data_IF_318389396828
#
_entry.id   IF_318389396828
#
_cell.length_a   1.000
_cell.length_b   1.000
_cell.length_c   1.000
_cell.angle_alpha   90.00
_cell.angle_beta   90.00
_cell.angle_gamma   90.00
#
_symmetry.space_group_name_H-M   'P 1'
#
loop_
_entity.id
_entity.type
_entity.pdbx_description
1 polymer ?
#
# COMPACT_ATOMS: atom_id res chain seq x y z
N UNK A 1 -17.49 0.77 -28.36
CA UNK A 1 -17.76 0.88 -30.07
C UNK A 1 -18.58 2.45 -30.26
N UNK A 2 -18.19 3.37 -30.75
CA UNK A 2 -19.05 4.41 -31.60
C UNK A 2 -18.84 4.26 -33.59
N UNK A 3 -19.18 3.63 -34.06
CA UNK A 3 -18.85 4.15 -35.48
C UNK A 3 -17.84 3.99 -36.08
N UNK A 4 -16.60 3.05 -35.57
CA UNK A 4 -15.35 3.66 -35.95
C UNK A 4 -14.47 4.26 -35.38
N UNK A 5 -14.56 4.38 -33.88
CA UNK A 5 -13.78 4.67 -32.60
C UNK A 5 -13.82 3.68 -31.89
N UNK A 6 -12.79 3.58 -31.12
CA UNK A 6 -12.85 2.48 -29.93
C UNK A 6 -12.13 3.47 -28.78
N UNK A 7 -12.42 3.94 -27.60
CA UNK A 7 -11.92 4.55 -26.19
C UNK A 7 -11.24 3.48 -25.37
N UNK A 8 -10.31 3.33 -24.76
CA UNK A 8 -10.19 2.61 -23.64
C UNK A 8 -9.58 3.26 -22.49
N UNK A 9 -9.39 3.06 -21.56
CA UNK A 9 -9.00 3.61 -20.74
C UNK A 9 -7.48 2.84 -20.08
N UNK A 10 -6.44 3.35 -20.28
CA UNK A 10 -4.95 2.86 -19.72
C UNK A 10 -4.49 2.92 -18.86
N UNK A 11 -4.53 2.85 -17.58
CA UNK A 11 -4.08 2.46 -16.21
C UNK A 11 -3.19 2.30 -15.58
N UNK A 12 -2.18 2.85 -15.31
CA UNK A 12 -0.86 2.63 -14.50
C UNK A 12 -1.03 2.92 -13.03
N UNK A 13 0.09 2.91 -12.78
CA UNK A 13 0.43 3.49 -10.85
C UNK A 13 -0.02 4.76 -10.77
N UNK A 14 0.30 5.87 -11.86
CA UNK A 14 0.21 7.10 -11.79
C UNK A 14 -1.32 7.34 -12.03
N UNK A 15 -2.14 7.04 -12.44
CA UNK A 15 -3.40 7.22 -12.97
C UNK A 15 -3.87 6.31 -14.37
N UNK A 16 -4.95 6.63 -14.73
CA UNK A 16 -5.80 6.69 -15.81
C UNK A 16 -5.68 7.60 -17.27
N UNK A 17 -5.51 7.18 -18.46
CA UNK A 17 -5.39 8.23 -19.57
C UNK A 17 -7.03 7.14 -20.48
N UNK A 18 -6.98 8.29 -21.10
CA UNK A 18 -7.88 7.63 -22.36
C UNK A 18 -7.08 7.39 -23.65
N UNK A 19 -7.36 6.42 -24.28
CA UNK A 19 -6.62 5.64 -25.63
C UNK A 19 -7.93 5.93 -26.57
N UNK A 20 -7.41 6.67 -27.38
CA UNK A 20 -7.89 6.61 -28.68
C UNK A 20 -8.16 5.61 -30.01
N UNK A 21 -8.87 4.94 -30.62
CA UNK A 21 -8.69 3.95 -31.66
C UNK A 21 -9.27 4.52 -32.64
N UNK A 22 -8.79 4.67 -33.86
CA UNK A 22 -9.77 5.51 -34.62
C UNK A 22 -8.94 4.88 -36.12
N UNK A 23 -9.83 4.12 -37.21
CA UNK A 23 -9.34 3.72 -38.27
C UNK A 23 -8.36 4.44 -39.06
N UNK A 24 -8.90 5.98 -39.08
CA UNK A 24 -7.89 6.88 -40.05
C UNK A 24 -6.26 7.13 -39.98
N UNK A 25 -6.58 7.04 -37.80
CA UNK A 25 -5.07 6.74 -36.97
C UNK A 25 -4.19 5.55 -37.69
N UNK A 26 -4.62 4.39 -37.67
CA UNK A 26 -4.05 3.22 -37.79
C UNK A 26 -5.22 2.04 -37.71
N UNK A 27 -5.61 1.66 -38.92
CA UNK A 27 -6.48 0.52 -38.94
C UNK A 27 -5.84 -1.08 -38.73
N UNK A 28 -4.26 -1.00 -38.60
CA UNK A 28 -3.80 -2.33 -37.94
C UNK A 28 -4.32 -2.27 -36.10
N UNK A 29 -3.89 -1.08 -35.60
CA UNK A 29 -3.62 -0.40 -34.15
C UNK A 29 -6.20 -0.31 -34.28
N UNK A 30 -6.47 -0.83 -34.67
CA UNK A 30 -7.86 -0.58 -34.48
C UNK A 30 -8.32 -1.71 -34.27
N UNK A 31 -8.10 -2.49 -35.51
CA UNK A 31 -8.08 -4.13 -35.38
C UNK A 31 -7.81 -5.15 -34.32
N UNK A 32 -6.37 -4.44 -34.09
CA UNK A 32 -6.06 -5.59 -32.75
C UNK A 32 -7.31 -4.70 -31.33
N UNK A 33 -7.25 -3.71 -31.52
CA UNK A 33 -8.09 -2.96 -30.12
C UNK A 33 -9.35 -3.83 -30.04
N UNK A 34 -10.23 -4.04 -31.44
CA UNK A 34 -11.24 -5.05 -31.07
C UNK A 34 -11.67 -6.01 -30.63
N UNK A 35 -9.92 -6.75 -30.35
CA UNK A 35 -10.06 -7.84 -29.64
C UNK A 35 -9.72 -7.41 -28.20
N UNK A 36 -9.55 -6.37 -27.77
CA UNK A 36 -8.84 -5.91 -26.05
C UNK A 36 -10.27 -6.31 -25.35
N UNK A 37 -9.71 -7.30 -24.37
CA UNK A 37 -10.54 -7.03 -23.17
C UNK A 37 -10.40 -6.65 -22.04
N UNK A 38 -11.44 -5.84 -21.04
CA UNK A 38 -10.74 -5.32 -19.66
C UNK A 38 -9.85 -6.33 -19.38
N UNK A 39 -9.01 -5.59 -18.30
CA UNK A 39 -7.26 -6.02 -17.27
C UNK A 39 -6.63 -6.38 -18.32
N UNK A 40 -6.66 -6.09 -19.74
CA UNK A 40 -5.07 -6.67 -20.34
C UNK A 40 -4.36 -5.37 -20.58
N UNK A 41 -2.70 -6.17 -20.15
CA UNK A 41 -1.71 -5.40 -20.23
C UNK A 41 -1.26 -4.85 -21.55
N UNK A 42 -1.59 -3.48 -22.01
CA UNK A 42 -0.84 -3.13 -23.07
C UNK A 42 -0.23 -2.40 -23.26
N UNK A 43 1.02 -2.21 -24.39
CA UNK A 43 1.62 -1.20 -24.63
C UNK A 43 1.08 -0.36 -25.69
N UNK A 44 1.01 0.63 -25.76
CA UNK A 44 0.15 1.69 -27.16
C UNK A 44 1.28 3.14 -26.90
N UNK A 45 1.92 3.19 -28.38
CA UNK A 45 2.41 4.24 -28.86
C UNK A 45 1.31 5.34 -29.54
N UNK A 46 1.63 6.26 -29.61
CA UNK A 46 0.23 7.00 -30.09
C UNK A 46 0.81 8.70 -29.91
N UNK A 47 -0.10 9.86 -30.32
CA UNK A 47 0.40 11.24 -30.15
C UNK A 47 -0.62 11.72 -28.70
N UNK A 48 -0.51 12.29 -27.91
CA UNK A 48 -1.05 13.29 -26.93
C UNK A 48 -1.47 14.17 -27.24
N UNK A 49 -3.05 14.22 -27.13
CA UNK A 49 -3.64 15.65 -27.97
C UNK A 49 -4.37 16.36 -26.81
N UNK A 50 -5.03 17.64 -26.77
CA UNK A 50 -6.06 18.20 -25.88
C UNK A 50 -7.34 17.91 -26.76
N UNK A 51 -8.05 17.61 -25.57
CA UNK A 51 -9.77 17.21 -26.06
C UNK A 51 -10.00 18.42 -26.44
N UNK A 52 -11.39 18.53 -26.66
CA UNK A 52 -12.10 19.24 -26.70
C UNK A 52 -13.05 19.93 -25.47
N UNK A 53 -13.28 21.43 -25.34
CA UNK A 53 -14.11 21.65 -24.08
C UNK A 53 -15.05 20.51 -24.01
N UNK A 54 -15.48 20.30 -24.49
CA UNK A 54 -16.96 19.78 -24.48
C UNK A 54 -16.86 18.36 -24.34
N UNK A 55 -15.43 17.76 -24.30
CA UNK A 55 -15.36 16.62 -24.02
C UNK A 55 -13.93 16.01 -23.00
N UNK A 56 -13.94 17.05 -22.50
CA UNK A 56 -13.31 16.83 -21.05
C UNK A 56 -13.80 15.99 -20.18
N UNK A 57 -13.25 15.62 -19.73
CA UNK A 57 -13.68 14.49 -18.22
C UNK A 57 -13.21 15.14 -16.87
N UNK A 58 -13.94 15.32 -16.18
CA UNK A 58 -13.57 15.92 -15.00
C UNK A 58 -13.62 14.76 -14.29
N UNK A 59 -13.70 13.53 -14.48
CA UNK A 59 -13.32 12.71 -13.23
C UNK A 59 -12.21 11.41 -13.48
N UNK A 60 -11.15 11.88 -14.13
CA UNK A 60 -10.02 11.24 -13.84
C UNK A 60 -9.02 12.12 -14.58
N UNK A 61 -7.88 12.60 -13.57
CA UNK A 61 -6.72 13.30 -13.89
C UNK A 61 -6.35 14.07 -14.64
N UNK A 62 -6.54 13.05 -16.20
CA UNK A 62 -5.76 13.52 -17.54
C UNK A 62 -7.32 13.95 -18.20
N UNK A 63 -7.91 14.57 -18.02
CA UNK A 63 -9.29 14.40 -18.36
C UNK A 63 -9.47 15.09 -19.73
N UNK A 64 -8.37 16.37 -19.76
CA UNK A 64 -8.07 17.41 -20.58
C UNK A 64 -7.66 16.92 -21.67
N UNK A 65 -6.31 15.94 -21.62
CA UNK A 65 -6.16 15.31 -22.73
C UNK A 65 -6.20 13.40 -23.00
N UNK A 66 -5.78 12.99 -24.14
CA UNK A 66 -6.21 11.82 -24.96
C UNK A 66 -4.84 11.21 -25.52
N UNK A 67 -4.79 10.04 -25.96
CA UNK A 67 -4.11 9.73 -27.02
C UNK A 67 -4.22 8.94 -28.23
N UNK A 68 -4.33 9.52 -29.11
CA UNK A 68 -4.52 8.80 -30.51
C UNK A 68 -3.31 8.07 -30.47
N UNK A 69 -4.26 6.86 -30.92
CA UNK A 69 -3.37 5.66 -31.10
C UNK A 69 -2.72 5.33 -32.19
N UNK A 70 -1.38 5.05 -32.20
CA UNK A 70 -0.90 4.93 -33.49
C UNK A 70 -0.74 3.32 -33.58
N UNK A 71 0.06 2.77 -32.82
CA UNK A 71 0.14 1.09 -32.65
C UNK A 71 -0.50 0.74 -31.07
N UNK A 72 -0.41 -0.35 -31.52
CA UNK A 72 -1.23 -1.31 -30.17
C UNK A 72 -0.38 -2.44 -29.50
N UNK A 73 -0.09 -3.12 -28.82
CA UNK A 73 0.73 -4.40 -28.23
C UNK A 73 -0.03 -4.87 -27.29
N UNK A 74 -0.35 -6.18 -27.69
CA UNK A 74 -1.28 -6.68 -26.43
C UNK A 74 -0.12 -7.42 -25.41
N UNK A 75 0.78 -7.02 -24.56
CA UNK A 75 1.56 -7.78 -23.39
C UNK A 75 1.41 -8.89 -22.82
N UNK A 76 -0.11 -8.93 -22.26
CA UNK A 76 -0.74 -9.99 -21.62
C UNK A 76 -1.98 -9.92 -22.02
N UNK A 77 -2.90 -11.22 -22.09
CA UNK A 77 -4.08 -11.09 -21.49
C UNK A 77 -4.48 -11.43 -20.68
N UNK A 78 -5.88 -10.85 -19.74
CA UNK A 78 -6.21 -11.57 -18.27
C UNK A 78 -7.23 -12.06 -18.44
N UNK A 79 -7.59 -13.31 -17.75
CA UNK A 79 -8.67 -13.66 -17.51
C UNK A 79 -9.85 -12.76 -17.03
N UNK A 80 -11.25 -12.86 -17.60
CA UNK A 80 -12.37 -12.27 -16.74
C UNK A 80 -12.03 -11.81 -15.32
N UNK A 81 -11.65 -10.42 -14.56
CA UNK A 81 -11.95 -10.61 -13.15
C UNK A 81 -13.43 -11.00 -12.74
N UNK A 82 -13.33 -11.49 -10.75
CA UNK A 82 -14.13 -12.23 -10.41
C UNK A 82 -14.75 -10.95 -9.94
N UNK A 83 -14.53 -9.32 -10.19
CA UNK A 83 -14.92 -8.40 -9.79
C UNK A 83 -14.49 -6.99 -10.60
N UNK A 84 -15.19 -5.93 -10.94
CA UNK A 84 -14.74 -4.97 -11.79
C UNK A 84 -13.93 -4.15 -10.69
N UNK A 85 -12.99 -3.43 -10.91
CA UNK A 85 -12.19 -2.49 -10.27
C UNK A 85 -12.70 -1.19 -9.90
N UNK A 86 -13.35 -0.66 -11.22
CA UNK A 86 -13.59 0.88 -11.29
C UNK A 86 -15.26 0.83 -10.62
N UNK A 87 -15.92 1.54 -10.16
CA UNK A 87 -16.63 2.01 -9.79
C UNK A 87 -17.34 1.27 -8.17
N UNK A 88 -19.14 1.83 -7.64
CA UNK A 88 -19.22 1.40 -6.91
C UNK A 88 -19.30 -0.29 -6.62
N UNK A 89 -18.74 -0.87 -5.67
CA UNK A 89 -18.48 -2.61 -5.62
C UNK A 89 -20.05 -2.88 -4.70
N UNK A 90 -20.49 -3.60 -4.91
CA UNK A 90 -21.42 -4.29 -4.42
C UNK A 90 -20.63 -5.93 -4.58
N UNK A 91 -19.49 -5.79 -3.79
CA UNK A 91 -19.39 -7.34 -3.71
C UNK A 91 -18.73 -7.46 -2.00
N UNK A 92 -18.93 -8.61 -1.92
CA UNK A 92 -18.78 -9.23 -0.31
C UNK A 92 -17.39 -8.82 -0.23
N UNK A 93 -17.28 -8.59 1.57
CA UNK A 93 -15.65 -8.38 2.48
C UNK A 93 -15.11 -9.95 1.73
N UNK A 94 -15.76 -11.02 1.70
CA UNK A 94 -15.03 -12.52 1.95
C UNK A 94 -14.15 -12.83 0.30
N UNK A 95 -15.20 -12.19 -0.83
CA UNK A 95 -15.21 -11.76 -2.33
C UNK A 95 -13.28 -11.32 -2.11
N UNK A 96 -13.35 -10.07 -1.66
CA UNK A 96 -12.15 -9.14 -1.27
C UNK A 96 -11.06 -8.95 -0.78
N UNK A 97 -11.85 -10.25 0.21
CA UNK A 97 -10.20 -10.99 0.96
C UNK A 97 -9.61 -11.95 0.07
N UNK A 98 -10.63 -12.91 -0.48
CA UNK A 98 -10.37 -13.90 -1.45
C UNK A 98 -9.03 -13.65 -2.74
N UNK A 99 -9.35 -12.36 -3.08
CA UNK A 99 -8.96 -11.92 -4.42
C UNK A 99 -8.34 -10.07 -3.92
N UNK A 100 -7.98 -10.41 -2.72
CA UNK A 100 -6.98 -8.75 -2.06
C UNK A 100 -6.55 -8.33 -3.17
N UNK A 101 -5.41 -8.87 -4.08
CA UNK A 101 -4.52 -8.55 -5.02
C UNK A 101 -5.37 -7.87 -6.05
N UNK A 102 -6.58 -8.13 -6.60
CA UNK A 102 -7.31 -7.26 -7.12
C UNK A 102 -8.21 -6.16 -6.69
N UNK A 103 -8.44 -6.23 -5.53
CA UNK A 103 -9.41 -5.39 -4.95
C UNK A 103 -7.57 -4.14 -4.31
N UNK A 104 -6.82 -4.99 -3.93
CA UNK A 104 -6.06 -3.47 -4.20
C UNK A 104 -5.79 -2.95 -5.40
N UNK A 105 -5.79 -3.08 -6.33
CA UNK A 105 -5.97 -1.78 -7.18
C UNK A 105 -6.53 -0.85 -7.55
N UNK A 106 -7.86 -1.05 -6.47
CA UNK A 106 -8.96 0.07 -6.33
C UNK A 106 -8.02 1.26 -5.91
N UNK A 107 -8.32 2.24 -6.53
CA UNK A 107 -8.01 4.07 -6.32
C UNK A 107 -8.45 4.31 -4.67
N UNK A 108 -9.01 3.90 -4.07
CA UNK A 108 -9.40 3.42 -2.56
C UNK A 108 -8.49 3.18 -2.12
N UNK A 109 -8.17 1.97 -2.09
CA UNK A 109 -6.94 0.99 -1.61
C UNK A 109 -5.49 1.36 -1.85
N UNK A 110 -5.69 1.44 -3.74
CA UNK A 110 -3.67 2.11 -3.75
C UNK A 110 -3.67 3.62 -2.91
N UNK A 111 -4.47 4.31 -2.56
CA UNK A 111 -4.60 5.42 -2.03
C UNK A 111 -3.97 4.83 -0.38
N UNK A 112 -5.26 4.36 0.07
CA UNK A 112 -4.59 3.78 1.75
C UNK A 112 -3.06 3.62 1.91
N UNK A 113 -2.30 2.83 0.54
CA UNK A 113 -1.24 2.42 1.01
C UNK A 113 -0.27 3.40 0.90
N UNK A 114 -0.62 4.28 -0.32
CA UNK A 114 0.36 5.41 -0.23
C UNK A 114 0.13 6.61 0.62
N UNK A 115 -0.80 6.50 1.32
CA UNK A 115 -1.05 7.16 2.80
C UNK A 115 -0.41 6.43 4.24
N UNK A 116 -0.33 5.30 3.70
CA UNK A 116 0.47 4.19 4.75
C UNK A 116 1.86 4.68 4.68
N UNK A 117 2.78 4.49 3.56
CA UNK A 117 3.83 5.00 3.02
C UNK A 117 4.25 6.58 3.67
N UNK A 118 3.82 6.97 3.17
CA UNK A 118 3.41 8.66 3.22
C UNK A 118 4.10 8.72 4.70
N UNK A 119 2.94 8.22 5.95
CA UNK A 119 2.95 8.21 7.18
C UNK A 119 4.06 7.83 7.78
N UNK A 120 4.87 6.31 7.23
CA UNK A 120 5.70 6.11 8.04
C UNK A 120 7.49 6.55 7.73
N UNK A 121 7.46 6.99 6.24
CA UNK A 121 8.66 8.14 5.82
C UNK A 121 8.37 9.35 6.65
N UNK A 122 7.34 10.26 6.73
CA UNK A 122 7.37 11.39 7.51
C UNK A 122 7.39 11.15 9.05
N UNK A 123 7.39 9.92 9.60
CA UNK A 123 7.95 9.80 10.87
C UNK A 123 9.02 9.43 10.98
N UNK A 124 9.66 8.45 9.84
CA UNK A 124 10.66 8.24 9.92
C UNK A 124 12.21 9.75 9.73
N UNK A 125 11.61 10.42 8.94
CA UNK A 125 12.63 11.65 8.42
C UNK A 125 12.22 12.43 9.69
N UNK A 126 11.08 12.19 10.41
CA UNK A 126 11.05 13.40 11.58
C UNK A 126 12.06 12.98 13.04
N UNK A 127 11.62 11.58 13.25
CA UNK A 127 12.79 11.27 14.44
C UNK A 127 14.32 11.11 13.80
N UNK A 128 14.71 10.89 12.60
CA UNK A 128 16.30 11.11 12.48
C UNK A 128 16.43 12.60 12.30
N UNK A 129 15.23 13.49 12.37
CA UNK A 129 16.45 14.84 12.30
C UNK A 129 15.84 15.59 13.75
N UNK A 130 15.42 14.20 15.17
CA UNK A 130 15.56 14.59 16.35
C UNK A 130 16.93 13.67 16.52
N UNK A 131 17.73 13.14 16.04
CA UNK A 131 18.70 12.20 15.93
C UNK A 131 18.40 10.55 16.87
N UNK A 132 16.97 10.45 16.64
CA UNK A 132 16.63 8.92 17.31
C UNK A 132 17.73 8.13 16.17
N UNK A 133 17.28 7.05 16.22
CA UNK A 133 17.74 5.59 15.73
C UNK A 133 17.37 4.97 15.81
N UNK A 134 17.07 4.31 14.35
CA UNK A 134 16.32 3.18 14.44
C UNK A 134 16.37 2.05 13.98
N UNK A 135 16.15 1.19 15.27
CA UNK A 135 17.10 0.09 15.79
C UNK A 135 16.08 -1.26 15.19
N UNK A 136 16.66 -2.33 14.62
CA UNK A 136 15.78 -3.65 14.36
C UNK A 136 16.04 -4.24 15.61
N UNK A 137 14.99 -5.12 16.19
CA UNK A 137 15.09 -5.83 17.62
C UNK A 137 14.23 -7.12 16.70
N UNK A 138 14.78 -8.51 17.72
CA UNK A 138 14.41 -9.69 16.75
C UNK A 138 12.87 -9.84 17.62
N UNK A 139 12.11 -10.65 16.22
CA UNK A 139 11.11 -11.18 16.31
C UNK A 139 10.47 -12.60 16.77
N UNK A 140 11.69 -13.60 17.08
CA UNK A 140 12.04 -14.57 17.93
C UNK A 140 12.74 -14.58 19.15
N UNK A 141 11.64 -14.38 19.95
CA UNK A 141 11.93 -13.60 21.46
C UNK A 141 11.48 -15.31 22.49
N UNK A 142 11.83 -15.04 23.81
CA UNK A 142 11.52 -15.78 24.86
C UNK A 142 10.32 -14.80 25.56
N UNK A 143 9.24 -15.86 25.81
CA UNK A 143 8.25 -15.26 25.88
C UNK A 143 8.19 -13.83 27.63
N UNK A 144 7.57 -13.18 27.23
CA UNK A 144 7.83 -12.02 28.47
C UNK A 144 6.30 -11.63 28.53
N UNK A 145 5.82 -11.56 30.00
CA UNK A 145 4.69 -10.94 30.82
C UNK A 145 4.44 -10.06 30.37
N UNK A 146 3.90 -9.20 29.46
CA UNK A 146 3.12 -8.25 28.88
C UNK A 146 1.69 -8.02 28.97
N UNK A 147 1.12 -8.98 29.56
CA UNK A 147 0.00 -8.70 30.02
C UNK A 147 -0.99 -9.25 28.72
N UNK A 148 -0.46 -9.60 27.31
CA UNK A 148 -1.36 -10.25 26.40
C UNK A 148 -1.16 -11.47 27.03
N UNK A 149 -1.36 -12.87 25.41
CA UNK A 149 -1.03 -13.72 25.47
C UNK A 149 -0.03 -13.81 24.43
N UNK A 150 0.65 -14.55 24.08
CA UNK A 150 2.02 -14.40 23.00
C UNK A 150 1.90 -15.75 22.40
N UNK A 151 1.74 -15.27 20.88
CA UNK A 151 2.06 -16.04 19.74
C UNK A 151 3.48 -16.90 20.13
N UNK A 152 3.30 -18.21 20.02
CA UNK A 152 4.38 -19.32 20.04
C UNK A 152 4.76 -20.24 18.78
N UNK A 153 6.00 -20.08 18.48
CA UNK A 153 6.84 -20.63 17.75
C UNK A 153 7.55 -21.76 17.70
N UNK A 154 7.13 -23.28 17.42
CA UNK A 154 7.94 -24.56 17.82
C UNK A 154 9.02 -24.26 17.47
N UNK A 155 9.94 -24.10 18.60
CA UNK A 155 11.62 -24.59 17.51
C UNK A 155 11.84 -25.75 17.25
N UNK A 156 12.22 -26.36 15.98
CA UNK A 156 12.71 -27.18 15.36
C UNK A 156 14.07 -27.80 15.79
N UNK A 157 14.90 -27.12 16.19
CA UNK A 157 16.26 -27.40 16.92
C UNK A 157 16.26 -27.87 18.41
N UNK A 158 15.30 -27.48 18.86
CA UNK A 158 14.87 -28.16 20.54
C UNK A 158 13.68 -28.30 20.88
N UNK A 159 13.71 -29.48 20.92
CA UNK A 159 12.10 -30.17 20.74
C UNK A 159 11.22 -30.46 22.21
N UNK A 160 10.53 -29.34 22.05
CA UNK A 160 9.84 -28.89 23.16
C UNK A 160 9.92 -27.79 23.94
N UNK A 161 10.63 -26.98 23.08
CA UNK A 161 10.59 -25.84 23.21
C UNK A 161 10.19 -24.87 22.41
N UNK A 162 9.81 -23.91 22.30
CA UNK A 162 9.33 -22.32 22.17
C UNK A 162 10.22 -20.81 22.17
N UNK A 163 9.74 -20.64 20.68
CA UNK A 163 10.02 -18.86 20.80
C UNK A 163 8.64 -18.24 20.60
N UNK A 164 8.74 -17.16 21.12
CA UNK A 164 7.41 -16.60 21.58
C UNK A 164 7.38 -15.02 20.15
N UNK A 165 6.35 -14.82 19.57
CA UNK A 165 6.38 -13.33 19.06
C UNK A 165 5.93 -12.23 20.28
N UNK A 166 6.88 -10.89 19.90
CA UNK A 166 6.94 -9.98 20.41
C UNK A 166 5.98 -9.52 21.00
N UNK A 167 4.59 -8.70 22.06
CA UNK A 167 3.99 -7.83 22.25
C UNK A 167 4.23 -6.72 21.46
N UNK A 168 5.39 -5.96 22.76
CA UNK A 168 6.46 -4.76 21.90
C UNK A 168 8.05 -5.67 22.08
N UNK A 169 8.81 -4.19 21.29
CA UNK A 169 9.71 -4.26 21.65
C UNK A 169 10.37 -3.94 22.82
N UNK A 170 9.48 -4.24 24.18
CA UNK A 170 10.12 -3.21 25.37
C UNK A 170 11.87 -3.65 26.32
N UNK A 171 11.89 -5.20 26.05
CA UNK A 171 12.97 -5.38 26.57
C UNK A 171 14.08 -4.95 25.79
N UNK A 172 14.02 -5.14 24.98
CA UNK A 172 15.02 -5.18 23.90
C UNK A 172 15.62 -3.26 23.61
N UNK A 173 14.06 -2.31 23.66
CA UNK A 173 14.53 -1.01 23.98
C UNK A 173 15.10 -0.51 24.66
N UNK A 174 14.48 -1.02 26.54
CA UNK A 174 15.27 -0.65 27.56
C UNK A 174 16.64 -1.23 27.68
N UNK A 175 17.19 -2.25 27.12
CA UNK A 175 18.32 -2.37 27.13
C UNK A 175 19.18 -1.49 26.07
N UNK A 176 18.97 -1.29 25.28
CA UNK A 176 19.51 0.06 24.14
C UNK A 176 19.50 1.15 24.92
N UNK A 177 18.79 1.89 26.01
CA UNK A 177 18.67 2.72 26.53
C UNK A 177 19.99 3.10 27.64
N UNK A 178 20.36 1.43 28.39
CA UNK A 178 21.24 0.97 29.01
C UNK A 178 22.69 0.78 28.41
N UNK A 179 22.67 0.43 27.11
CA UNK A 179 23.76 0.91 25.93
C UNK A 179 24.40 1.70 25.49
N UNK A 180 23.35 2.81 26.27
CA UNK A 180 24.07 4.14 25.83
C UNK A 180 23.19 4.88 24.18
N UNK A 181 22.27 4.46 23.58
CA UNK A 181 21.68 4.81 22.36
C UNK A 181 20.60 5.83 22.86
N UNK A 182 20.48 6.24 24.15
CA UNK A 182 19.66 7.40 24.29
C UNK A 182 18.18 7.90 23.64
N UNK A 183 18.35 7.67 22.48
CA UNK A 183 16.92 7.93 21.41
C UNK A 183 16.79 6.83 20.26
N UNK A 184 15.76 6.00 20.82
CA UNK A 184 15.66 4.79 19.66
C UNK A 184 13.91 4.81 19.24
N UNK A 185 14.22 5.00 17.86
CA UNK A 185 12.83 4.38 17.56
C UNK A 185 12.54 3.00 16.53
N UNK A 186 11.86 2.70 16.37
CA UNK A 186 11.39 1.35 15.57
C UNK A 186 9.83 1.04 15.20
N UNK A 187 9.51 1.08 13.67
CA UNK A 187 8.38 0.83 13.31
C UNK A 187 7.86 -0.77 12.96
N UNK A 188 7.93 -1.07 14.27
CA UNK A 188 7.68 -2.19 14.30
C UNK A 188 6.11 -3.02 14.48
N UNK A 189 6.50 -4.61 13.88
CA UNK A 189 5.56 -5.52 13.93
C UNK A 189 5.35 -6.05 15.49
N UNK A 190 4.20 -5.83 16.07
CA UNK A 190 3.82 -6.39 17.71
C UNK A 190 2.45 -7.52 17.40
N UNK A 191 2.42 -8.31 18.27
CA UNK A 191 1.73 -9.79 18.08
C UNK A 191 1.11 -9.77 19.44
N UNK A 192 -0.26 -9.79 19.60
CA UNK A 192 -0.81 -10.15 20.34
C UNK A 192 -2.47 -11.19 20.45
N UNK A 193 -2.06 -12.29 21.51
CA UNK A 193 -3.34 -13.29 21.13
C UNK A 193 -4.22 -12.96 22.36
N UNK A 194 -5.28 -12.07 21.78
CA UNK A 194 -6.35 -11.31 22.34
C UNK A 194 -7.50 -11.33 21.69
N UNK A 195 -8.87 -11.05 22.19
CA UNK A 195 -10.07 -11.35 21.87
C UNK A 195 -10.41 -10.08 20.73
N UNK A 196 -10.27 -10.36 19.70
CA UNK A 196 -10.35 -9.05 18.50
C UNK A 196 -11.57 -8.59 18.72
N UNK A 197 -11.30 -7.31 18.74
CA UNK A 197 -13.04 -5.62 19.14
C UNK A 197 -12.52 -4.36 18.36
N UNK A 198 -13.35 -4.43 17.30
CA UNK A 198 -13.54 -3.66 17.00
C UNK A 198 -12.37 -2.98 15.86
N UNK A 199 -10.93 -2.16 16.11
CA UNK A 199 -10.09 -2.00 15.31
C UNK A 199 -9.03 -3.16 15.72
N UNK A 200 -9.03 -3.80 16.73
CA UNK A 200 -7.75 -4.26 17.01
C UNK A 200 -7.62 -5.65 16.14
N UNK A 201 -6.04 -6.13 15.96
CA UNK A 201 -5.47 -7.01 15.68
C UNK A 201 -4.71 -7.93 15.97
N UNK A 202 -4.59 -9.00 15.92
CA UNK A 202 -3.63 -9.90 16.53
C UNK A 202 -1.99 -9.36 16.09
N UNK A 203 -1.82 -9.08 14.91
CA UNK A 203 -1.12 -8.63 14.42
C UNK A 203 -0.99 -6.96 13.77
N UNK A 204 0.30 -6.13 14.58
CA UNK A 204 -0.26 -4.58 14.01
C UNK A 204 1.22 -4.13 14.35
N UNK A 205 1.34 -2.93 13.59
CA UNK A 205 2.29 -2.08 13.17
C UNK A 205 2.51 -0.52 14.61
N UNK A 206 3.54 -0.36 15.24
CA UNK A 206 3.60 0.43 16.26
C UNK A 206 4.47 1.31 15.51
N UNK A 207 4.63 2.72 15.99
CA UNK A 207 5.68 3.64 16.16
C UNK A 207 6.08 3.55 17.54
N UNK A 208 7.00 2.51 17.94
CA UNK A 208 7.98 2.21 19.26
C UNK A 208 8.79 3.11 18.94
N UNK A 209 9.03 4.01 20.25
CA UNK A 209 9.88 5.28 20.44
C UNK A 209 10.44 4.77 22.45
N UNK A 210 11.80 5.30 22.72
CA UNK A 210 12.57 4.77 24.17
C UNK A 210 13.20 6.19 24.08
N UNK A 211 13.40 6.36 25.02
CA UNK A 211 14.88 7.99 25.12
C UNK A 211 14.98 7.49 26.58
N UNK A 212 16.91 8.35 26.97
CA UNK A 212 17.30 8.75 27.76
C UNK A 212 16.91 9.94 28.26
N UNK A 213 17.39 10.55 29.37
CA UNK A 213 17.44 11.83 29.77
C UNK A 213 16.18 12.93 29.55
N UNK A 214 15.37 13.02 28.87
CA UNK A 214 13.96 13.50 28.59
C UNK A 214 12.99 13.42 29.81
N UNK A 215 12.60 14.51 29.54
CA UNK A 215 11.18 15.08 30.79
C UNK A 215 10.20 14.43 30.26
N UNK A 216 8.75 14.25 30.73
CA UNK A 216 7.57 14.07 29.89
C UNK A 216 7.44 15.16 29.42
N UNK A 217 7.48 15.97 29.50
CA UNK A 217 7.08 17.39 28.70
C UNK A 217 8.03 17.56 27.56
N UNK A 218 8.69 16.73 27.42
CA UNK A 218 10.01 16.60 26.04
C UNK A 218 8.94 16.09 25.12
N UNK A 219 8.66 14.89 25.73
CA UNK A 219 8.47 13.71 25.13
C UNK A 219 7.03 13.79 24.69
N UNK A 220 6.37 14.79 25.57
CA UNK A 220 4.71 15.09 25.17
C UNK A 220 4.77 15.78 23.35
N UNK A 221 5.94 17.18 23.81
CA UNK A 221 6.35 18.10 22.51
C UNK A 221 6.59 17.14 21.69
N UNK A 222 7.49 16.37 21.20
CA UNK A 222 7.66 15.23 20.05
C UNK A 222 6.76 14.44 19.82
N UNK A 223 6.06 14.22 20.37
CA UNK A 223 5.26 13.71 20.04
C UNK A 223 3.67 14.39 19.40
N UNK A 224 3.90 15.83 20.14
CA UNK A 224 2.63 16.59 19.54
C UNK A 224 2.82 17.02 18.35
N UNK A 225 4.16 17.56 17.65
CA UNK A 225 5.12 18.16 16.60
C UNK A 225 5.58 16.87 15.64
N UNK A 226 5.24 15.69 16.04
CA UNK A 226 5.44 14.59 14.97
C UNK A 226 4.15 14.40 14.62
N UNK A 227 2.95 14.58 15.02
CA UNK A 227 1.28 14.75 14.51
C UNK A 227 0.86 15.88 13.61
N UNK A 228 1.80 16.80 13.96
CA UNK A 228 1.46 18.37 13.07
C UNK A 228 1.78 18.11 11.58
#
# INVERSE_FOLDING_TARGET
DLGGLIFIHLRDREGIVQVVFNTEFSEEAFRIAETIRGEYVLQVKGKVVLREENQINPNIGTGTIEIEAESVEILAKAKTPPFYIEGDLNVSDELRMKYRYIDLRRDKMMNNMKIRHQTTRTVRNYLDDLNFMDIETPYLTKATPEGARDYIVPSRVHQGEFYALPQSPQLFKQMLMGAGFDRYYQIVRCFRDEDLRGDRQPEFTQVDIETSFLSAEEIQEITENMLQ
#
